data_IF_952266431303
#
_entry.id   IF_952266431303
#
_cell.length_a   1.000
_cell.length_b   1.000
_cell.length_c   1.000
_cell.angle_alpha   90.00
_cell.angle_beta   90.00
_cell.angle_gamma   90.00
#
_symmetry.space_group_name_H-M   'P 1'
#
loop_
_entity.id
_entity.type
_entity.pdbx_description
1 polymer ?
#
# COMPACT_ATOMS: atom_id res chain seq x y z
N UNK A 1 -21.07 -9.58 -14.37
CA UNK A 1 -21.38 -9.78 -12.55
C UNK A 1 -21.73 -10.96 -12.68
N UNK A 2 -21.84 -11.38 -11.48
CA UNK A 2 -22.22 -12.95 -11.50
C UNK A 2 -23.70 -12.86 -10.64
N UNK A 3 -24.49 -12.96 -10.87
CA UNK A 3 -26.27 -13.06 -10.12
C UNK A 3 -26.27 -14.95 -9.28
N UNK A 4 -26.86 -14.55 -8.25
CA UNK A 4 -27.12 -16.12 -7.73
C UNK A 4 -28.47 -16.51 -8.17
N UNK A 5 -29.29 -15.72 -8.34
CA UNK A 5 -30.79 -15.94 -9.23
C UNK A 5 -30.89 -15.70 -10.35
N UNK A 6 -29.72 -16.17 -11.41
CA UNK A 6 -30.21 -15.92 -12.63
C UNK A 6 -30.86 -16.91 -13.29
N UNK A 7 -31.83 -16.69 -14.02
CA UNK A 7 -33.04 -17.64 -14.48
C UNK A 7 -32.20 -18.43 -15.40
N UNK A 8 -31.55 -18.12 -16.31
CA UNK A 8 -31.14 -19.06 -17.29
C UNK A 8 -29.70 -19.62 -17.29
N UNK A 9 -28.74 -19.23 -16.33
CA UNK A 9 -27.40 -19.54 -16.07
C UNK A 9 -27.13 -19.82 -14.70
N UNK A 10 -26.41 -20.72 -14.74
CA UNK A 10 -25.70 -21.66 -13.19
C UNK A 10 -24.53 -20.57 -12.71
N UNK A 11 -24.11 -20.31 -11.44
CA UNK A 11 -23.52 -19.67 -11.57
C UNK A 11 -22.00 -20.27 -11.94
N UNK A 12 -21.30 -21.62 -12.80
CA UNK A 12 -20.65 -22.01 -12.89
C UNK A 12 -20.96 -21.72 -14.43
N UNK A 13 -21.60 -21.38 -15.12
CA UNK A 13 -21.40 -21.09 -16.57
C UNK A 13 -21.04 -19.66 -16.75
N UNK A 14 -21.75 -18.72 -15.81
CA UNK A 14 -21.18 -17.29 -15.05
C UNK A 14 -20.05 -16.90 -15.06
N UNK A 15 -19.43 -18.31 -13.41
CA UNK A 15 -17.84 -17.94 -13.71
C UNK A 15 -17.19 -18.44 -14.66
N UNK A 16 -17.41 -19.13 -15.82
CA UNK A 16 -16.81 -19.51 -16.82
C UNK A 16 -16.90 -18.11 -17.91
N UNK A 17 -17.98 -18.30 -18.08
CA UNK A 17 -18.05 -16.80 -19.15
C UNK A 17 -17.35 -15.55 -18.84
N UNK A 18 -17.44 -15.31 -17.78
CA UNK A 18 -16.13 -14.23 -16.86
C UNK A 18 -15.00 -14.70 -16.53
N UNK A 19 -14.54 -15.90 -17.27
CA UNK A 19 -13.20 -16.38 -16.81
C UNK A 19 -12.39 -16.36 -15.24
N UNK A 20 -13.30 -16.30 -14.04
CA UNK A 20 -13.31 -16.23 -12.80
C UNK A 20 -13.30 -17.55 -12.39
N UNK A 21 -12.46 -18.15 -11.32
CA UNK A 21 -12.68 -19.75 -10.42
C UNK A 21 -13.93 -19.53 -9.65
N UNK A 22 -14.64 -20.55 -9.57
CA UNK A 22 -15.87 -20.79 -8.83
C UNK A 22 -15.71 -20.47 -7.44
N UNK A 23 -14.27 -20.98 -7.11
CA UNK A 23 -14.22 -20.59 -5.65
C UNK A 23 -13.83 -19.48 -5.18
N UNK A 24 -12.98 -18.29 -6.12
CA UNK A 24 -13.50 -16.89 -5.68
C UNK A 24 -14.43 -15.77 -5.85
N UNK A 25 -16.10 -16.57 -6.55
CA UNK A 25 -16.94 -16.20 -6.02
C UNK A 25 -17.84 -16.66 -4.84
N UNK A 26 -17.13 -17.79 -3.78
CA UNK A 26 -17.95 -18.11 -2.38
C UNK A 26 -16.82 -17.40 -1.38
N UNK A 27 -15.69 -16.82 -2.11
CA UNK A 27 -14.53 -16.65 -0.88
C UNK A 27 -14.95 -15.04 -0.62
N UNK A 28 -15.13 -14.88 0.94
CA UNK A 28 -15.18 -13.59 1.45
C UNK A 28 -14.06 -13.96 1.66
N UNK A 29 -13.40 -12.35 1.73
CA UNK A 29 -12.15 -11.85 2.52
C UNK A 29 -12.28 -11.65 3.77
N UNK A 30 -12.35 -12.60 4.72
CA UNK A 30 -12.19 -12.09 6.28
C UNK A 30 -10.98 -10.76 6.24
N UNK A 31 -11.45 -9.64 7.12
CA UNK A 31 -10.83 -8.98 7.79
C UNK A 31 -9.98 -9.94 8.63
N UNK A 32 -8.56 -8.58 9.20
CA UNK A 32 -8.02 -8.63 10.74
C UNK A 32 -8.87 -8.67 11.70
N UNK A 33 -8.49 -9.69 12.10
CA UNK A 33 -9.09 -9.56 13.82
C UNK A 33 -8.98 -8.62 14.48
N UNK A 34 -9.68 -8.33 15.75
CA UNK A 34 -9.40 -6.74 16.03
C UNK A 34 -8.18 -6.52 17.03
N UNK A 35 -7.62 -8.22 17.24
CA UNK A 35 -6.04 -8.21 18.38
C UNK A 35 -5.28 -8.01 17.19
N UNK A 36 -5.25 -8.66 16.04
CA UNK A 36 -4.17 -8.08 14.98
C UNK A 36 -4.34 -6.49 14.67
N UNK A 37 -5.07 -5.99 14.09
CA UNK A 37 -5.58 -4.15 14.04
C UNK A 37 -5.15 -3.42 15.36
N UNK A 38 -4.99 -3.74 16.47
CA UNK A 38 -4.61 -3.53 17.66
C UNK A 38 -2.73 -3.16 17.48
N UNK A 39 -2.77 -4.83 17.11
CA UNK A 39 -0.66 -4.98 17.09
C UNK A 39 -0.49 -3.96 15.82
N UNK A 40 -1.38 -3.88 14.72
CA UNK A 40 -1.06 -2.74 13.45
C UNK A 40 -0.94 -1.35 14.37
N UNK A 41 -1.88 -1.17 15.10
CA UNK A 41 -1.90 0.91 15.21
C UNK A 41 -0.50 0.51 15.99
N UNK A 42 -0.22 -0.44 16.81
CA UNK A 42 1.19 0.11 17.93
C UNK A 42 2.67 0.15 16.85
N UNK A 43 2.04 -1.03 15.58
CA UNK A 43 3.86 -1.26 15.07
C UNK A 43 3.47 -0.08 13.86
N UNK A 44 2.82 0.55 13.36
CA UNK A 44 3.00 2.11 13.09
C UNK A 44 2.86 3.41 13.60
N UNK A 45 2.80 3.13 15.28
CA UNK A 45 3.01 4.10 15.76
C UNK A 45 4.71 4.00 15.85
N UNK A 46 5.00 2.86 16.75
CA UNK A 46 6.32 2.67 16.55
C UNK A 46 7.32 2.63 15.55
N UNK A 47 7.01 2.60 14.07
CA UNK A 47 7.60 2.58 13.08
C UNK A 47 7.74 4.23 13.05
N UNK A 48 7.02 5.13 12.75
CA UNK A 48 6.74 6.51 12.55
C UNK A 48 8.06 6.68 13.33
N UNK A 49 8.27 6.65 14.74
CA UNK A 49 9.82 7.15 15.38
C UNK A 49 10.40 6.19 14.79
N UNK A 50 11.04 4.87 14.79
CA UNK A 50 11.82 4.21 14.24
C UNK A 50 11.65 3.41 13.24
N UNK A 51 11.93 4.04 11.90
CA UNK A 51 11.64 3.51 10.49
C UNK A 51 12.94 2.53 10.40
N UNK A 52 13.70 2.59 10.90
CA UNK A 52 14.93 1.17 10.53
C UNK A 52 14.66 0.04 11.39
N UNK A 53 13.40 0.41 12.60
CA UNK A 53 12.82 -0.91 12.91
C UNK A 53 12.55 -2.33 12.18
N UNK A 54 13.18 -3.66 12.24
CA UNK A 54 12.61 -4.75 11.12
C UNK A 54 12.23 -5.40 11.84
N UNK A 55 11.91 -6.34 11.61
CA UNK A 55 10.52 -7.84 12.16
C UNK A 55 11.32 -8.17 13.80
N UNK A 56 12.48 -8.41 13.84
CA UNK A 56 13.01 -8.67 14.86
C UNK A 56 12.93 -7.50 16.06
N UNK A 57 13.80 -5.89 15.22
CA UNK A 57 13.30 -5.36 16.60
C UNK A 57 12.05 -4.94 17.10
N UNK A 58 11.06 -4.74 16.10
CA UNK A 58 9.86 -4.49 15.97
C UNK A 58 9.37 -5.92 17.51
N UNK A 59 9.45 -7.17 17.05
CA UNK A 59 9.03 -8.00 17.53
C UNK A 59 9.67 -7.78 19.16
N UNK A 60 10.40 -7.47 19.38
CA UNK A 60 11.24 -7.37 20.52
C UNK A 60 10.66 -6.09 21.59
N UNK A 61 11.26 -5.07 20.53
CA UNK A 61 9.89 -3.75 21.67
C UNK A 61 8.82 -4.07 22.07
N UNK A 62 7.74 -4.79 20.96
CA UNK A 62 6.83 -5.31 21.88
C UNK A 62 6.39 -5.87 22.60
N UNK A 63 7.50 -6.76 22.87
CA UNK A 63 7.45 -7.96 23.57
C UNK A 63 7.60 -7.37 25.01
N UNK A 64 8.95 -6.42 25.11
CA UNK A 64 9.30 -5.09 26.31
C UNK A 64 7.87 -4.96 26.62
N UNK A 65 6.86 -4.34 25.73
CA UNK A 65 5.58 -3.48 26.12
C UNK A 65 4.76 -4.29 26.64
N UNK A 66 5.21 -5.52 26.89
CA UNK A 66 4.03 -6.66 27.34
C UNK A 66 3.22 -7.51 26.24
N UNK A 67 3.69 -7.10 24.85
CA UNK A 67 2.70 -8.06 23.89
C UNK A 67 3.31 -9.29 24.04
N UNK A 68 2.76 -10.15 23.92
CA UNK A 68 3.14 -12.00 23.71
C UNK A 68 2.69 -12.17 22.26
N UNK A 69 4.23 -11.62 21.51
CA UNK A 69 3.58 -11.71 19.80
C UNK A 69 5.03 -12.39 19.22
N UNK A 70 4.96 -12.68 17.92
CA UNK A 70 5.59 -13.64 17.55
C UNK A 70 6.34 -13.09 16.26
N UNK A 71 7.14 -13.31 15.66
CA UNK A 71 8.70 -12.75 14.67
C UNK A 71 7.54 -12.85 13.42
N UNK A 72 6.98 -14.23 13.11
CA UNK A 72 5.91 -14.56 12.13
C UNK A 72 4.34 -13.64 12.14
N UNK A 73 4.44 -13.07 13.08
CA UNK A 73 3.19 -12.87 12.96
C UNK A 73 3.48 -11.19 12.72
N UNK A 74 4.21 -10.50 13.33
CA UNK A 74 4.82 -8.87 13.14
C UNK A 74 5.70 -9.18 11.58
N UNK A 75 6.33 -10.05 11.22
CA UNK A 75 6.11 -10.26 9.67
C UNK A 75 5.02 -10.15 8.63
N UNK A 76 4.42 -10.71 8.94
CA UNK A 76 2.81 -10.80 8.03
C UNK A 76 2.20 -9.59 8.28
N UNK A 77 2.17 -8.59 9.43
CA UNK A 77 0.99 -7.85 9.89
C UNK A 77 1.78 -6.52 8.96
N UNK A 78 3.39 -6.21 9.25
CA UNK A 78 4.32 -5.72 8.42
C UNK A 78 4.16 -5.63 6.97
N UNK A 79 3.96 -6.70 6.23
CA UNK A 79 3.74 -6.72 5.08
C UNK A 79 2.59 -6.21 4.24
N UNK A 80 1.15 -6.69 5.40
CA UNK A 80 0.08 -6.27 5.04
C UNK A 80 -0.08 -4.99 5.25
N UNK A 81 0.61 -3.94 6.23
CA UNK A 81 0.74 -2.40 5.93
C UNK A 81 1.86 -1.99 4.99
N UNK A 82 2.59 -3.09 4.31
CA UNK A 82 3.27 -2.46 3.46
C UNK A 82 4.60 -1.58 3.99
N UNK A 83 5.01 -1.86 5.86
CA UNK A 83 6.11 -1.39 6.23
C UNK A 83 7.08 -2.10 5.82
N UNK A 84 8.25 -1.33 5.50
CA UNK A 84 9.44 -1.50 5.23
C UNK A 84 10.81 -0.64 5.93
N UNK A 85 11.68 -1.01 6.72
CA UNK A 85 12.68 -0.65 7.46
C UNK A 85 12.96 -0.15 6.44
N UNK A 86 13.65 1.43 6.81
CA UNK A 86 14.52 2.17 6.06
C UNK A 86 15.66 1.54 6.65
N UNK A 87 16.89 1.14 5.95
CA UNK A 87 17.93 0.83 6.73
C UNK A 87 19.08 1.21 5.23
N UNK A 88 19.74 1.47 5.95
CA UNK A 88 20.75 1.88 4.62
C UNK A 88 21.34 0.54 3.72
N UNK A 89 20.07 0.81 2.54
CA UNK A 89 20.48 -0.90 1.43
C UNK A 89 21.76 0.00 0.38
N UNK A 90 22.34 -1.37 -0.15
CA UNK A 90 23.63 -1.28 -0.90
C UNK A 90 23.12 0.00 -1.73
N UNK A 91 24.33 0.90 -1.59
CA UNK A 91 23.95 1.82 -2.73
C UNK A 91 23.48 1.83 -4.08
N UNK A 92 22.40 1.59 -4.96
CA UNK A 92 21.90 1.78 -6.00
C UNK A 92 22.00 2.67 -6.93
N UNK A 93 22.19 4.15 -5.70
CA UNK A 93 22.88 5.36 -6.76
C UNK A 93 24.15 5.03 -7.40
N UNK A 94 24.33 4.19 -6.90
CA UNK A 94 26.23 3.46 -7.63
C UNK A 94 25.59 2.51 -9.04
N UNK A 95 25.52 3.06 -10.11
CA UNK A 95 25.26 2.26 -11.15
C UNK A 95 26.43 1.24 -11.20
N UNK A 96 25.85 -0.49 -11.36
CA UNK A 96 26.45 -1.21 -12.15
C UNK A 96 26.79 -0.55 -13.30
N UNK A 97 28.25 -1.31 -13.03
CA UNK A 97 29.26 -1.26 -14.60
C UNK A 97 28.68 -1.72 -15.69
N UNK A 98 28.11 -0.76 -16.77
CA UNK A 98 27.59 -1.05 -18.04
C UNK A 98 25.97 -0.88 -17.98
N UNK A 99 24.90 0.12 -17.01
CA UNK A 99 23.85 0.33 -16.86
C UNK A 99 23.76 1.63 -17.59
N UNK A 100 22.79 1.43 -18.28
CA UNK A 100 22.23 3.32 -19.07
C UNK A 100 21.37 4.01 -18.15
N UNK A 101 22.26 5.02 -17.61
CA UNK A 101 21.59 6.40 -17.05
C UNK A 101 20.80 7.07 -18.28
N UNK A 102 19.04 6.63 -17.38
CA UNK A 102 17.88 7.38 -18.26
C UNK A 102 18.08 8.99 -17.54
N UNK A 103 18.23 9.81 -18.92
CA UNK A 103 18.29 10.96 -18.02
C UNK A 103 17.09 11.68 -17.74
N UNK A 104 17.22 12.43 -16.56
CA UNK A 104 15.90 12.88 -15.66
C UNK A 104 15.14 14.09 -16.71
N UNK A 105 14.05 13.79 -17.35
CA UNK A 105 13.32 14.67 -18.17
C UNK A 105 13.21 16.00 -17.93
N UNK A 106 13.48 15.96 -16.96
CA UNK A 106 12.55 17.22 -16.32
C UNK A 106 13.57 18.24 -15.75
N UNK A 107 15.03 17.71 -16.16
CA UNK A 107 16.35 18.53 -15.90
C UNK A 107 16.71 19.62 -16.74
N UNK A 108 16.77 20.54 -15.97
CA UNK A 108 16.76 21.82 -16.77
C UNK A 108 16.06 22.45 -16.96
N UNK A 109 14.56 21.92 -16.70
CA UNK A 109 13.18 22.16 -17.13
C UNK A 109 13.06 23.72 -15.96
N UNK A 110 12.80 24.62 -16.39
CA UNK A 110 12.50 26.12 -15.45
C UNK A 110 10.64 26.28 -15.62
N UNK A 111 9.77 25.67 -14.43
CA UNK A 111 8.87 25.63 -14.20
C UNK A 111 8.35 27.38 -13.81
N UNK A 112 7.71 27.76 -14.61
CA UNK A 112 7.40 29.13 -14.59
C UNK A 112 6.07 29.87 -14.74
N UNK A 113 4.84 28.39 -15.09
CA UNK A 113 3.92 29.20 -14.75
C UNK A 113 2.87 27.73 -14.49
N UNK A 114 1.67 28.19 -13.99
CA UNK A 114 0.50 27.01 -13.78
C UNK A 114 0.05 26.21 -14.77
N UNK A 115 0.28 24.72 -14.40
CA UNK A 115 -0.37 23.87 -15.36
C UNK A 115 1.15 23.31 -16.53
N UNK A 116 2.25 23.43 -16.04
CA UNK A 116 3.20 23.21 -16.90
C UNK A 116 3.48 21.90 -16.46
N UNK A 117 4.02 21.40 -15.16
CA UNK A 117 4.35 20.33 -14.60
C UNK A 117 3.38 19.86 -13.32
N UNK A 118 2.88 19.12 -13.48
CA UNK A 118 2.08 17.78 -12.32
C UNK A 118 2.53 17.35 -11.60
N UNK A 119 2.26 16.71 -10.44
CA UNK A 119 2.97 15.71 -9.64
C UNK A 119 1.85 15.06 -9.09
N UNK A 120 2.26 13.45 -8.97
CA UNK A 120 1.16 12.46 -8.17
C UNK A 120 1.97 12.13 -7.26
N UNK A 121 1.07 11.92 -6.19
CA UNK A 121 1.64 10.94 -5.17
C UNK A 121 0.15 10.22 -4.19
N UNK A 122 0.64 9.02 -3.94
CA UNK A 122 -0.25 8.14 -3.10
C UNK A 122 0.54 8.13 -1.65
N UNK A 123 -0.22 8.55 -0.79
CA UNK A 123 -0.49 8.12 0.43
C UNK A 123 -1.42 7.40 1.56
N UNK A 124 -0.98 6.76 2.46
CA UNK A 124 -1.91 5.72 3.59
C UNK A 124 -2.11 6.58 4.46
N UNK A 125 -3.51 6.56 4.56
CA UNK A 125 -4.23 7.34 5.68
C UNK A 125 -4.52 6.43 6.66
N UNK A 126 -4.35 6.44 8.00
CA UNK A 126 -4.78 5.60 8.83
C UNK A 126 -5.76 5.62 9.33
N UNK A 127 -7.20 4.64 9.47
CA UNK A 127 -8.32 5.34 10.35
C UNK A 127 -8.39 3.91 11.38
N UNK A 128 -9.51 4.32 12.14
CA UNK A 128 -10.00 3.64 12.80
C UNK A 128 -9.98 1.90 13.09
N UNK A 129 -10.77 1.74 12.06
CA UNK A 129 -10.64 -0.09 11.54
C UNK A 129 -9.89 0.36 9.73
N UNK A 130 -8.83 -0.34 9.34
CA UNK A 130 -7.84 -0.48 8.68
C UNK A 130 -7.12 0.86 7.95
N UNK A 131 -6.97 0.76 6.73
CA UNK A 131 -6.64 2.20 5.73
C UNK A 131 -6.81 2.73 4.53
N UNK A 132 -6.70 4.09 4.28
CA UNK A 132 -7.34 4.22 2.86
C UNK A 132 -6.09 4.78 2.19
N UNK A 133 -6.04 4.53 0.83
CA UNK A 133 -5.16 5.19 -0.02
C UNK A 133 -6.07 6.69 -0.48
N UNK A 134 -4.56 7.43 -0.49
CA UNK A 134 -5.09 9.06 -0.93
C UNK A 134 -4.01 9.12 -1.93
N UNK A 135 -4.91 9.53 -3.05
CA UNK A 135 -4.23 9.68 -4.06
C UNK A 135 -3.84 11.31 -4.65
N UNK A 136 -2.83 11.87 -4.68
CA UNK A 136 -3.15 13.45 -4.96
C UNK A 136 -2.64 13.82 -6.06
N UNK A 137 -2.82 14.87 -7.13
CA UNK A 137 -2.24 15.37 -8.00
C UNK A 137 -2.11 16.69 -8.01
N UNK A 138 -1.10 17.54 -8.04
CA UNK A 138 -0.95 19.12 -7.80
C UNK A 138 -0.11 19.33 -8.55
N UNK A 139 -0.50 20.64 -9.06
CA UNK A 139 0.40 21.52 -9.44
C UNK A 139 1.51 21.84 -8.95
N UNK A 140 2.65 22.00 -9.78
CA UNK A 140 3.96 21.94 -9.23
C UNK A 140 3.96 23.36 -8.61
N UNK A 141 4.00 24.23 -9.80
CA UNK A 141 4.20 25.84 -9.68
C UNK A 141 3.38 26.33 -8.45
N UNK A 142 2.28 25.82 -8.81
CA UNK A 142 0.86 26.86 -7.65
C UNK A 142 1.22 25.91 -6.22
N UNK A 143 1.37 24.85 -6.04
CA UNK A 143 1.46 23.92 -5.03
C UNK A 143 -0.19 23.51 -5.32
N UNK A 144 -0.97 23.66 -5.69
CA UNK A 144 -2.62 23.83 -5.66
C UNK A 144 -2.69 22.18 -5.84
N UNK A 145 -3.53 21.72 -5.13
CA UNK A 145 -3.88 19.90 -4.96
C UNK A 145 -5.06 20.41 -6.25
N UNK A 146 -4.93 19.60 -7.86
CA UNK A 146 -5.94 19.60 -8.73
C UNK A 146 -6.96 18.86 -8.66
N UNK A 147 -6.72 17.25 -8.27
CA UNK A 147 -7.42 16.42 -8.16
C UNK A 147 -6.87 15.39 -7.00
N UNK A 148 -7.90 15.13 -6.16
CA UNK A 148 -7.58 14.11 -4.92
C UNK A 148 -8.76 13.09 -5.55
N UNK A 149 -8.38 11.55 -4.54
CA UNK A 149 -9.08 10.54 -4.33
C UNK A 149 -9.16 9.61 -3.04
N UNK A 150 -9.82 9.55 -2.77
CA UNK A 150 -9.99 8.41 -1.61
C UNK A 150 -10.41 7.12 -1.64
N UNK A 151 -9.72 6.12 -1.66
CA UNK A 151 -9.85 4.41 -2.02
C UNK A 151 -9.68 3.70 -0.84
N UNK A 152 -10.56 2.74 -0.44
CA UNK A 152 -10.44 1.31 0.20
C UNK A 152 -9.78 0.27 -0.50
N UNK A 153 -10.03 -0.16 -1.78
CA UNK A 153 -9.45 -0.85 -2.56
C UNK A 153 -8.31 -0.61 -3.98
N UNK A 154 -6.93 -1.23 -3.64
CA UNK A 154 -6.22 -1.03 -4.82
C UNK A 154 -6.36 -1.13 -6.20
N UNK A 155 -7.90 -0.51 -6.54
CA UNK A 155 -8.09 -1.09 -7.54
C UNK A 155 -8.10 0.49 -8.53
N UNK A 156 -7.40 0.54 -10.05
CA UNK A 156 -7.40 1.76 -10.91
C UNK A 156 -7.73 0.56 -11.79
N UNK A 157 -9.15 1.37 -12.07
CA UNK A 157 -10.34 0.76 -13.51
C UNK A 157 -10.42 2.63 -13.45
#
# INVERSE_FOLDING_TARGET
>A
MIERDHPALSIVAQCRLLSISRSSFYHEPAGETERNLGLMRLIDQQFLDTPFYGVRQMTWHLQNEGHGVNQKRIRRLMRLMRLMPIYQKPNTSKPRKGRKTWPYLLGGLRVDRPGQVWCADITYLPMRRGFLYLVAIMDWFTRKVLAWRISNMQGAS
#
